data_IF_532492505562
#
_entry.id   IF_532492505562
#
_cell.length_a   1.000
_cell.length_b   1.000
_cell.length_c   1.000
_cell.angle_alpha   90.00
_cell.angle_beta   90.00
_cell.angle_gamma   90.00
#
_symmetry.space_group_name_H-M   'P 1'
#
loop_
_entity.id
_entity.type
_entity.pdbx_description
1 polymer ?
#
# COMPACT_ATOMS: atom_id res chain seq x y z
N UNK A 1 -8.31 -21.30 42.23
CA UNK A 1 -8.38 -22.47 41.13
C UNK A 1 -8.03 -22.04 39.59
N UNK A 2 -7.60 -22.18 38.93
CA UNK A 2 -6.84 -20.94 38.18
C UNK A 2 -7.16 -20.54 36.89
N UNK A 3 -6.98 -19.43 36.18
CA UNK A 3 -6.91 -18.88 35.25
C UNK A 3 -5.40 -19.88 34.19
N UNK A 4 -5.73 -20.76 33.03
CA UNK A 4 -4.97 -20.92 32.74
C UNK A 4 -4.28 -19.85 31.39
N UNK A 5 -3.12 -19.76 31.72
CA UNK A 5 -1.66 -18.94 30.67
C UNK A 5 -1.59 -19.61 29.77
N UNK A 6 -2.28 -19.24 27.84
CA UNK A 6 -1.80 -19.87 26.95
C UNK A 6 -0.81 -19.46 26.43
N UNK A 7 0.64 -20.12 26.90
CA UNK A 7 1.76 -19.69 26.57
C UNK A 7 1.74 -19.77 24.80
N UNK A 8 2.09 -18.51 24.53
CA UNK A 8 2.16 -19.03 22.99
C UNK A 8 3.69 -20.04 22.32
N UNK A 9 3.65 -21.18 22.05
CA UNK A 9 4.51 -22.18 21.51
C UNK A 9 4.44 -23.23 20.45
N UNK A 10 5.10 -22.74 18.95
CA UNK A 10 5.31 -24.18 18.11
C UNK A 10 4.69 -24.45 17.30
N UNK A 11 3.81 -24.08 16.49
CA UNK A 11 4.01 -24.55 15.31
C UNK A 11 5.06 -24.10 14.21
N UNK A 12 6.32 -24.89 14.37
CA UNK A 12 6.99 -24.65 13.23
C UNK A 12 7.87 -25.35 13.03
N UNK A 13 7.49 -26.96 12.83
CA UNK A 13 8.33 -28.29 12.11
C UNK A 13 7.96 -28.41 10.78
N UNK A 14 7.80 -28.48 10.01
CA UNK A 14 8.21 -28.98 8.76
C UNK A 14 9.08 -28.41 7.53
N UNK A 15 10.77 -28.29 7.46
CA UNK A 15 11.04 -28.17 6.43
C UNK A 15 12.34 -27.87 7.16
N UNK A 16 13.17 -29.75 7.03
CA UNK A 16 14.56 -29.68 7.54
C UNK A 16 15.36 -29.08 6.73
N UNK A 17 16.80 -29.04 7.36
CA UNK A 17 18.40 -28.65 6.65
C UNK A 17 18.57 -29.62 6.07
N UNK A 18 18.86 -29.29 4.69
CA UNK A 18 20.32 -29.73 3.59
C UNK A 18 20.99 -28.68 3.03
N UNK A 19 22.12 -28.78 3.65
CA UNK A 19 23.21 -27.49 3.13
C UNK A 19 24.17 -28.51 2.53
N UNK A 20 23.99 -27.57 1.51
CA UNK A 20 25.55 -28.07 0.42
C UNK A 20 25.92 -27.30 -0.63
N UNK A 21 26.90 -26.57 -0.20
CA UNK A 21 27.41 -25.65 -0.99
C UNK A 21 28.18 -26.08 -2.38
N UNK A 22 27.58 -25.00 -3.52
CA UNK A 22 28.76 -24.98 -4.55
C UNK A 22 28.87 -23.75 -5.55
N UNK A 23 29.60 -23.03 -5.68
CA UNK A 23 29.80 -21.65 -5.92
C UNK A 23 30.10 -22.29 -8.00
N UNK A 24 29.40 -21.18 -8.49
CA UNK A 24 29.55 -20.75 -9.39
C UNK A 24 28.34 -20.31 -10.44
N UNK A 25 28.57 -18.61 -10.33
CA UNK A 25 29.07 -18.34 -11.76
C UNK A 25 28.28 -17.42 -12.97
N UNK A 26 27.46 -16.52 -12.71
CA UNK A 26 26.50 -16.16 -14.06
C UNK A 26 27.71 -15.30 -15.12
N UNK A 27 27.23 -15.79 -15.99
CA UNK A 27 27.96 -16.02 -17.52
C UNK A 27 26.94 -16.18 -18.85
N UNK A 28 26.11 -15.56 -19.26
CA UNK A 28 25.65 -15.07 -20.80
C UNK A 28 24.79 -16.34 -21.38
N UNK A 29 23.85 -16.24 -22.36
CA UNK A 29 23.49 -17.38 -22.78
C UNK A 29 23.97 -17.57 -23.99
N UNK A 30 24.14 -18.82 -24.71
CA UNK A 30 24.73 -19.74 -26.09
C UNK A 30 23.81 -18.93 -26.84
N UNK A 31 24.21 -18.80 -28.51
CA UNK A 31 23.42 -18.89 -29.38
C UNK A 31 23.02 -20.30 -29.87
N UNK A 32 21.70 -20.22 -30.20
CA UNK A 32 20.88 -21.52 -31.03
C UNK A 32 22.07 -21.84 -32.27
N UNK A 33 22.29 -23.25 -32.06
CA UNK A 33 22.58 -23.74 -33.56
C UNK A 33 21.98 -23.36 -34.51
N UNK A 34 22.63 -22.69 -35.59
CA UNK A 34 22.15 -22.53 -36.95
C UNK A 34 23.09 -23.58 -37.50
N UNK A 35 22.45 -24.59 -38.47
CA UNK A 35 23.15 -25.12 -39.03
C UNK A 35 23.61 -24.54 -40.25
N UNK A 36 25.25 -24.72 -40.50
CA UNK A 36 25.43 -24.19 -41.82
C UNK A 36 25.45 -24.90 -43.59
N UNK A 37 24.36 -24.54 -43.55
CA UNK A 37 23.52 -24.67 -45.14
C UNK A 37 24.18 -23.93 -45.71
N UNK A 38 25.67 -24.28 -46.33
CA UNK A 38 26.21 -23.71 -47.34
C UNK A 38 24.88 -23.32 -48.62
N UNK A 39 24.54 -22.12 -48.94
CA UNK A 39 23.91 -21.59 -49.76
C UNK A 39 24.85 -21.15 -51.14
N UNK A 40 25.62 -21.72 -51.58
CA UNK A 40 26.40 -20.82 -53.13
C UNK A 40 25.64 -20.44 -53.46
N UNK A 41 25.40 -19.11 -53.44
CA UNK A 41 24.78 -17.82 -53.91
C UNK A 41 25.19 -18.23 -55.61
N UNK A 42 24.75 -18.16 -56.46
CA UNK A 42 24.38 -17.84 -57.90
C UNK A 42 24.59 -16.79 -58.74
N UNK A 43 25.89 -16.22 -58.60
CA UNK A 43 25.31 -14.88 -58.70
C UNK A 43 25.08 -14.71 -60.51
N UNK A 44 23.73 -14.63 -60.93
CA UNK A 44 23.95 -14.33 -62.23
C UNK A 44 24.71 -13.51 -63.00
N UNK A 45 25.74 -13.33 -63.26
CA UNK A 45 26.54 -12.07 -64.39
C UNK A 45 26.07 -11.33 -65.56
N UNK A 46 24.69 -10.52 -65.75
CA UNK A 46 24.46 -9.90 -66.69
C UNK A 46 25.52 -9.92 -67.73
N UNK A 47 25.52 -10.07 -69.34
CA UNK A 47 26.66 -10.05 -70.53
C UNK A 47 27.20 -8.07 -70.50
N UNK A 48 28.55 -8.72 -70.61
CA UNK A 48 29.18 -7.27 -71.03
C UNK A 48 29.25 -6.76 -72.21
N UNK A 49 28.91 -5.82 -72.99
CA UNK A 49 28.52 -5.31 -74.16
C UNK A 49 29.94 -5.96 -74.82
N UNK A 50 29.64 -6.89 -76.51
CA UNK A 50 30.76 -6.19 -77.36
C UNK A 50 30.55 -5.27 -77.88
N UNK A 51 31.49 -4.44 -78.63
CA UNK A 51 31.67 -3.96 -79.69
C UNK A 51 31.36 -4.29 -81.22
N UNK A 52 31.03 -3.88 -81.53
CA UNK A 52 30.35 -4.00 -83.22
C UNK A 52 31.31 -3.87 -83.87
N UNK A 53 31.78 -5.31 -85.05
CA UNK A 53 32.52 -5.08 -86.06
C UNK A 53 31.61 -5.43 -87.28
N UNK A 54 31.51 -5.23 -88.17
CA UNK A 54 30.26 -5.69 -89.71
C UNK A 54 31.46 -6.08 -90.42
N UNK A 55 30.48 -6.91 -91.20
CA UNK A 55 30.61 -7.53 -92.40
C UNK A 55 31.35 -8.72 -92.62
N UNK A 56 30.80 -9.85 -93.14
CA UNK A 56 30.70 -10.41 -94.64
C UNK A 56 31.69 -11.52 -94.75
N UNK A 57 31.40 -12.80 -94.73
CA UNK A 57 32.12 -13.51 -95.76
C UNK A 57 32.63 -14.78 -95.16
N UNK A 58 31.57 -15.56 -95.90
CA UNK A 58 32.07 -17.14 -95.53
C UNK A 58 33.04 -18.00 -96.08
N UNK A 59 33.99 -18.06 -95.62
CA UNK A 59 35.06 -19.29 -95.49
C UNK A 59 36.28 -19.67 -94.43
N UNK A 60 36.27 -20.70 -94.25
CA UNK A 60 37.02 -21.19 -92.84
C UNK A 60 38.65 -21.10 -93.61
N UNK A 61 39.38 -20.60 -93.46
CA UNK A 61 41.05 -21.26 -93.73
C UNK A 61 41.84 -21.68 -92.43
N UNK A 62 42.50 -22.49 -92.48
CA UNK A 62 43.37 -23.13 -91.43
C UNK A 62 44.62 -22.02 -91.38
N UNK A 63 44.79 -20.89 -90.18
CA UNK A 63 45.91 -19.88 -90.24
C UNK A 63 47.23 -20.65 -89.32
N UNK A 64 47.72 -21.29 -90.38
CA UNK A 64 49.09 -21.12 -89.95
C UNK A 64 49.87 -20.14 -89.39
N UNK A 65 50.46 -20.81 -87.47
CA UNK A 65 51.40 -20.14 -87.05
C UNK A 65 52.47 -20.40 -87.25
N UNK A 66 53.09 -19.86 -88.08
CA UNK A 66 54.55 -19.72 -88.16
C UNK A 66 54.92 -19.08 -86.94
N UNK A 67 56.04 -19.97 -85.85
CA UNK A 67 56.96 -19.31 -85.19
C UNK A 67 58.05 -19.50 -85.68
N UNK A 68 58.87 -18.60 -85.78
CA UNK A 68 59.94 -18.49 -86.17
C UNK A 68 61.01 -18.40 -85.12
N UNK A 69 61.69 -19.77 -84.64
CA UNK A 69 62.99 -19.43 -83.94
C UNK A 69 63.80 -20.75 -83.82
N UNK A 70 64.01 -21.63 -84.36
CA UNK A 70 65.41 -22.77 -84.55
C UNK A 70 66.45 -23.06 -85.63
N UNK A 71 67.09 -21.81 -86.02
CA UNK A 71 68.34 -22.10 -86.70
C UNK A 71 68.85 -22.44 -85.94
N UNK A 72 69.22 -23.87 -85.67
CA UNK A 72 69.98 -24.43 -85.56
C UNK A 72 70.98 -25.37 -86.69
N UNK A 73 72.05 -25.13 -86.92
CA UNK A 73 73.20 -25.40 -87.79
C UNK A 73 73.09 -26.81 -87.22
N UNK A 74 73.18 -27.82 -88.94
CA UNK A 74 73.51 -29.47 -89.36
C UNK A 74 75.27 -29.29 -89.30
N UNK A 75 75.53 -28.67 -88.17
CA UNK A 75 77.25 -28.91 -88.39
C UNK A 75 77.60 -30.29 -87.35
N UNK A 76 78.17 -31.18 -87.87
CA UNK A 76 78.77 -32.54 -87.81
C UNK A 76 79.48 -32.51 -86.09
N UNK A 77 78.98 -32.65 -85.12
CA UNK A 77 79.14 -33.39 -83.40
C UNK A 77 78.00 -34.06 -82.99
N UNK A 78 78.81 -35.70 -82.84
CA UNK A 78 77.14 -36.23 -81.71
C UNK A 78 77.33 -35.35 -80.87
N UNK A 79 76.28 -35.46 -80.23
CA UNK A 79 75.70 -35.30 -79.04
C UNK A 79 74.08 -36.08 -78.53
N UNK A 80 74.21 -37.30 -78.31
CA UNK A 80 72.91 -37.93 -77.80
C UNK A 80 72.69 -37.25 -76.90
N UNK A 81 70.84 -36.63 -77.14
CA UNK A 81 70.64 -35.68 -75.97
C UNK A 81 69.61 -36.69 -75.76
N UNK A 82 70.51 -37.14 -73.88
CA UNK A 82 69.55 -38.25 -73.02
C UNK A 82 68.46 -37.32 -72.66
N UNK A 83 67.24 -37.50 -72.73
CA UNK A 83 66.29 -37.25 -71.94
C UNK A 83 66.42 -37.76 -70.90
N UNK A 84 66.54 -36.47 -70.31
CA UNK A 84 66.22 -36.64 -68.44
C UNK A 84 64.52 -37.03 -68.26
N UNK A 85 64.33 -38.20 -67.88
CA UNK A 85 63.21 -38.36 -67.77
C UNK A 85 63.16 -38.37 -66.11
N UNK A 86 62.04 -36.75 -65.84
CA UNK A 86 62.12 -36.58 -64.19
C UNK A 86 61.77 -37.91 -64.14
N UNK A 87 61.77 -38.86 -62.31
CA UNK A 87 61.12 -39.66 -61.93
C UNK A 87 59.98 -39.28 -61.21
N UNK A 88 59.68 -37.85 -60.67
CA UNK A 88 59.11 -37.33 -60.11
C UNK A 88 57.30 -37.34 -60.75
N UNK A 89 57.71 -36.60 -62.35
CA UNK A 89 56.25 -36.43 -62.96
C UNK A 89 55.69 -37.95 -63.53
N UNK A 90 56.42 -38.93 -63.39
CA UNK A 90 56.01 -40.20 -63.67
C UNK A 90 55.34 -40.73 -62.49
N UNK A 91 55.42 -40.63 -61.12
CA UNK A 91 54.76 -41.15 -60.14
C UNK A 91 53.49 -40.25 -59.92
N UNK A 92 53.46 -39.04 -60.77
CA UNK A 92 51.96 -38.21 -60.31
C UNK A 92 51.39 -38.45 -61.56
N UNK A 93 51.81 -38.64 -62.95
CA UNK A 93 51.35 -39.42 -63.95
C UNK A 93 50.93 -40.90 -64.01
N UNK A 94 51.09 -41.32 -63.14
CA UNK A 94 50.82 -42.75 -62.96
C UNK A 94 49.74 -42.78 -62.09
N UNK A 95 49.43 -42.00 -60.50
CA UNK A 95 48.49 -42.16 -60.07
C UNK A 95 47.30 -41.52 -60.50
N UNK A 96 47.40 -40.12 -61.36
CA UNK A 96 46.80 -39.57 -62.47
C UNK A 96 45.89 -40.68 -63.20
N UNK A 97 46.63 -41.91 -63.70
CA UNK A 97 46.54 -42.62 -64.98
C UNK A 97 45.07 -43.99 -64.36
N UNK A 98 45.85 -44.14 -63.03
CA UNK A 98 44.71 -44.81 -61.86
C UNK A 98 43.35 -44.30 -61.32
N UNK A 99 43.51 -43.14 -61.28
CA UNK A 99 41.93 -42.65 -60.96
C UNK A 99 41.34 -42.48 -61.90
N UNK A 100 42.04 -42.31 -63.18
CA UNK A 100 41.00 -42.08 -64.23
C UNK A 100 40.64 -43.73 -64.54
N UNK A 101 41.80 -44.58 -64.83
CA UNK A 101 41.00 -46.19 -64.98
C UNK A 101 39.66 -46.62 -64.29
N UNK A 102 39.95 -45.97 -62.45
CA UNK A 102 38.94 -46.38 -61.69
C UNK A 102 37.68 -45.65 -61.88
N UNK A 103 37.61 -44.09 -62.52
CA UNK A 103 36.63 -43.72 -62.63
C UNK A 103 36.08 -43.53 -64.23
N UNK A 104 37.13 -44.74 -65.24
CA UNK A 104 36.13 -45.02 -66.43
C UNK A 104 35.67 -46.43 -65.80
N UNK A 105 36.32 -47.36 -64.70
CA UNK A 105 35.14 -48.25 -64.36
C UNK A 105 34.02 -48.28 -64.05
N UNK A 106 34.29 -46.75 -63.23
CA UNK A 106 32.65 -46.78 -62.11
C UNK A 106 31.87 -45.89 -63.27
N UNK A 107 32.07 -44.95 -64.26
CA UNK A 107 31.59 -45.22 -65.50
C UNK A 107 30.78 -46.23 -66.35
N UNK A 108 31.35 -46.99 -66.42
CA UNK A 108 31.16 -48.59 -67.27
C UNK A 108 30.39 -49.35 -66.32
N UNK A 109 30.30 -49.42 -65.10
CA UNK A 109 29.79 -49.93 -64.16
C UNK A 109 27.71 -48.76 -64.05
N UNK A 110 28.52 -47.44 -64.14
CA UNK A 110 27.09 -46.98 -63.98
C UNK A 110 26.21 -46.88 -65.84
N UNK A 111 26.75 -47.24 -66.65
CA UNK A 111 26.43 -47.49 -67.79
C UNK A 111 25.89 -48.94 -68.27
N UNK A 112 26.27 -49.89 -67.84
CA UNK A 112 26.24 -51.07 -67.54
C UNK A 112 25.12 -51.54 -66.46
N UNK A 113 24.64 -50.79 -66.09
CA UNK A 113 23.22 -50.50 -64.81
C UNK A 113 21.87 -50.55 -65.43
N UNK A 114 20.93 -51.46 -65.77
CA UNK A 114 19.67 -51.66 -66.28
C UNK A 114 18.54 -50.15 -66.30
N UNK A 115 18.19 -49.80 -67.41
CA UNK A 115 17.56 -48.30 -66.92
C UNK A 115 16.54 -48.48 -66.02
N UNK A 116 15.64 -49.44 -65.85
CA UNK A 116 14.49 -49.76 -64.89
C UNK A 116 14.83 -49.96 -63.63
N UNK A 117 16.05 -50.03 -62.96
CA UNK A 117 16.35 -50.03 -61.79
C UNK A 117 16.24 -48.17 -61.30
N UNK A 118 17.39 -47.89 -62.01
CA UNK A 118 17.39 -46.26 -62.05
C UNK A 118 15.93 -45.95 -62.04
N UNK A 119 15.24 -46.11 -62.86
CA UNK A 119 13.88 -45.88 -62.81
C UNK A 119 13.04 -46.04 -61.28
N UNK A 120 12.89 -47.26 -61.20
CA UNK A 120 12.65 -47.83 -59.81
C UNK A 120 13.10 -46.84 -58.49
N UNK A 121 14.14 -47.04 -58.40
CA UNK A 121 15.21 -46.33 -57.69
C UNK A 121 14.55 -44.64 -57.58
N UNK A 122 14.54 -44.17 -58.31
CA UNK A 122 14.07 -41.97 -58.53
C UNK A 122 12.63 -42.34 -57.82
N UNK A 123 11.69 -43.41 -58.58
CA UNK A 123 10.17 -43.25 -58.09
C UNK A 123 10.22 -43.84 -56.46
N UNK A 124 10.89 -44.59 -55.77
CA UNK A 124 11.33 -44.55 -54.52
C UNK A 124 11.87 -43.23 -54.06
N UNK A 125 12.31 -42.85 -54.36
CA UNK A 125 12.61 -41.23 -53.78
C UNK A 125 11.85 -40.16 -53.93
N UNK A 126 11.45 -39.93 -55.32
CA UNK A 126 10.28 -39.04 -55.29
C UNK A 126 8.80 -39.13 -54.35
N UNK A 127 8.54 -40.59 -54.20
CA UNK A 127 7.25 -40.98 -53.69
C UNK A 127 8.21 -40.78 -51.61
N UNK A 128 9.08 -40.53 -51.45
CA UNK A 128 9.84 -40.67 -50.18
C UNK A 128 10.21 -39.06 -49.64
N UNK A 129 10.45 -38.12 -50.97
CA UNK A 129 10.48 -36.80 -51.10
C UNK A 129 9.42 -35.97 -50.62
N UNK A 130 8.37 -36.55 -51.39
CA UNK A 130 6.76 -36.03 -51.09
C UNK A 130 5.97 -36.53 -49.81
N UNK A 131 6.12 -37.53 -49.45
CA UNK A 131 6.09 -37.48 -48.23
C UNK A 131 6.82 -36.83 -46.79
N UNK A 132 7.93 -36.36 -47.07
CA UNK A 132 8.75 -35.69 -46.35
C UNK A 132 8.06 -34.32 -46.67
N UNK A 133 8.32 -33.79 -47.47
CA UNK A 133 7.10 -32.11 -47.89
C UNK A 133 6.21 -31.96 -47.36
N UNK A 134 4.80 -33.12 -47.39
CA UNK A 134 3.78 -33.22 -46.67
C UNK A 134 4.21 -33.06 -45.25
N UNK A 135 4.99 -33.93 -44.08
CA UNK A 135 5.34 -33.76 -43.53
C UNK A 135 6.02 -32.43 -42.80
N UNK A 136 6.86 -31.20 -43.43
CA UNK A 136 7.41 -30.56 -43.51
C UNK A 136 6.27 -29.40 -43.28
N UNK A 137 5.13 -29.31 -44.58
CA UNK A 137 4.17 -28.66 -44.20
C UNK A 137 3.52 -28.52 -43.29
N UNK A 138 3.25 -29.68 -42.97
CA UNK A 138 2.41 -29.39 -41.31
C UNK A 138 3.10 -29.57 -40.26
N UNK A 139 4.70 -29.68 -39.90
CA UNK A 139 5.54 -29.33 -39.07
C UNK A 139 5.42 -27.61 -39.12
N UNK A 140 5.32 -27.11 -40.23
CA UNK A 140 5.55 -25.73 -40.46
C UNK A 140 4.43 -24.86 -40.09
N UNK A 141 3.28 -25.81 -40.71
CA UNK A 141 2.00 -24.73 -39.95
C UNK A 141 1.94 -24.85 -38.26
N UNK A 142 2.48 -26.00 -37.90
CA UNK A 142 2.05 -26.28 -36.51
C UNK A 142 3.43 -25.27 -35.53
N UNK A 143 4.66 -25.54 -35.94
CA UNK A 143 5.31 -24.39 -35.62
C UNK A 143 5.01 -22.52 -35.55
N UNK A 144 4.48 -22.19 -36.67
CA UNK A 144 4.09 -21.01 -36.97
C UNK A 144 2.83 -20.99 -35.64
N UNK A 145 1.58 -21.71 -35.96
CA UNK A 145 0.62 -21.48 -34.71
C UNK A 145 1.23 -21.70 -33.34
N UNK A 146 2.18 -22.38 -32.83
CA UNK A 146 2.54 -22.41 -31.57
C UNK A 146 3.14 -21.41 -31.01
N UNK A 147 4.06 -20.39 -32.17
CA UNK A 147 4.68 -19.37 -32.45
C UNK A 147 3.82 -18.35 -31.85
N UNK A 148 2.84 -18.00 -32.71
CA UNK A 148 2.01 -17.05 -32.67
C UNK A 148 1.36 -17.12 -31.52
N UNK A 149 0.51 -18.16 -30.85
CA UNK A 149 0.54 -17.86 -29.60
C UNK A 149 1.10 -17.94 -28.49
N UNK A 150 2.75 -18.03 -28.69
CA UNK A 150 3.71 -17.71 -27.18
C UNK A 150 3.09 -16.39 -27.69
N UNK A 151 3.50 -15.79 -28.80
CA UNK A 151 3.24 -14.03 -28.73
C UNK A 151 2.23 -13.85 -28.79
N UNK A 152 0.91 -14.09 -28.29
CA UNK A 152 -0.15 -13.11 -28.60
C UNK A 152 0.00 -13.77 -26.96
N UNK A 153 0.35 -14.67 -26.05
CA UNK A 153 0.19 -15.26 -24.90
C UNK A 153 1.50 -13.66 -24.16
N UNK A 154 2.38 -13.89 -24.62
CA UNK A 154 3.67 -12.74 -24.20
C UNK A 154 2.69 -10.85 -24.21
N UNK A 155 1.76 -10.90 -25.48
CA UNK A 155 1.32 -9.25 -25.03
C UNK A 155 0.49 -9.34 -24.36
N UNK A 156 -0.90 -10.38 -23.81
CA UNK A 156 -1.83 -10.63 -22.90
C UNK A 156 -0.86 -10.54 -21.80
N UNK A 157 0.13 -10.93 -21.59
CA UNK A 157 1.00 -10.73 -20.26
C UNK A 157 1.46 -9.50 -19.76
N UNK A 158 2.03 -9.00 -20.87
CA UNK A 158 2.51 -7.70 -20.99
C UNK A 158 1.11 -6.36 -20.21
N UNK A 159 0.33 -6.52 -21.32
CA UNK A 159 -0.94 -5.88 -20.55
C UNK A 159 -1.24 -5.63 -19.59
N UNK A 160 -1.37 -7.25 -18.68
CA UNK A 160 -1.33 -7.12 -17.44
C UNK A 160 -0.43 -6.91 -16.79
N UNK A 161 0.41 -6.92 -16.96
CA UNK A 161 1.67 -6.43 -16.38
C UNK A 161 1.46 -5.17 -15.91
N UNK A 162 1.43 -4.10 -17.33
CA UNK A 162 0.75 -2.74 -17.36
C UNK A 162 0.02 -2.24 -16.52
N UNK A 163 -1.18 -3.01 -16.25
CA UNK A 163 -2.17 -2.90 -15.78
C UNK A 163 -1.94 -3.04 -13.94
N UNK A 164 -1.23 -3.93 -13.60
CA UNK A 164 -0.77 -4.00 -12.23
C UNK A 164 0.32 -3.33 -11.81
N UNK A 165 1.16 -2.69 -12.54
CA UNK A 165 1.81 -1.46 -12.66
C UNK A 165 1.42 -0.25 -12.55
N UNK A 166 0.02 -0.07 -13.12
CA UNK A 166 -0.72 1.10 -12.89
C UNK A 166 -1.51 0.96 -11.51
N UNK A 167 -1.74 0.17 -11.49
CA UNK A 167 -2.75 -0.12 -10.51
C UNK A 167 -1.81 0.28 -8.59
N UNK A 168 -0.59 -0.62 -8.92
CA UNK A 168 0.68 -0.34 -7.68
C UNK A 168 0.66 1.15 -7.82
N UNK A 169 0.65 1.84 -8.82
CA UNK A 169 1.22 3.40 -8.64
C UNK A 169 -0.35 3.93 -8.46
N UNK A 170 -1.30 3.63 -8.59
CA UNK A 170 -2.44 4.56 -7.84
C UNK A 170 -2.40 4.32 -6.21
N UNK A 171 -2.35 2.94 -6.31
CA UNK A 171 -1.98 2.76 -4.56
C UNK A 171 -1.13 3.69 -3.49
N UNK A 172 -0.06 3.45 -4.41
CA UNK A 172 1.05 4.48 -3.84
C UNK A 172 1.17 5.75 -3.69
N UNK A 173 0.30 6.53 -4.92
CA UNK A 173 -0.15 7.77 -4.64
C UNK A 173 -1.54 8.19 -3.70
N UNK A 174 -2.24 7.48 -3.50
CA UNK A 174 -3.60 7.63 -2.89
C UNK A 174 -2.78 7.57 -1.25
N UNK A 175 -1.70 6.45 -1.12
CA UNK A 175 -1.16 6.05 0.25
C UNK A 175 -0.54 7.46 0.50
N UNK A 176 0.26 8.32 -0.43
CA UNK A 176 1.25 9.84 -0.33
C UNK A 176 0.03 10.34 0.28
N UNK A 177 -0.82 10.13 -0.79
CA UNK A 177 -2.26 11.73 -0.49
C UNK A 177 -2.52 11.50 1.19
N UNK A 178 -2.75 10.16 1.60
CA UNK A 178 -3.34 9.75 2.74
C UNK A 178 -2.67 10.03 3.87
N UNK A 179 -1.21 9.60 3.39
CA UNK A 179 -0.25 10.14 4.74
C UNK A 179 0.25 11.71 4.77
N UNK A 180 0.20 11.98 3.75
CA UNK A 180 0.11 13.80 3.43
C UNK A 180 -1.22 14.32 4.30
N UNK A 181 -2.12 13.52 4.43
CA UNK A 181 -3.36 14.14 4.98
C UNK A 181 -3.66 14.12 6.89
N UNK A 182 -2.77 12.63 7.00
CA UNK A 182 -3.07 12.29 7.73
C UNK A 182 -1.48 12.74 9.05
N UNK A 183 -0.38 13.57 8.69
CA UNK A 183 0.47 14.14 9.33
C UNK A 183 0.19 15.28 9.86
N UNK A 184 -0.55 15.96 8.73
CA UNK A 184 -0.94 17.65 8.63
C UNK A 184 -2.39 17.60 9.53
N UNK A 185 -3.12 16.82 9.71
CA UNK A 185 -4.70 16.61 10.82
C UNK A 185 -4.20 16.36 12.11
N UNK A 186 -3.06 14.94 11.79
CA UNK A 186 -2.36 14.55 13.42
C UNK A 186 -2.31 15.49 14.13
N UNK A 187 -1.11 16.87 13.63
CA UNK A 187 -0.29 17.55 13.88
C UNK A 187 -1.17 18.41 14.63
N UNK A 188 -2.07 18.96 13.66
CA UNK A 188 -3.46 19.63 14.42
C UNK A 188 -4.30 19.48 15.50
N UNK A 189 -4.87 18.33 15.34
CA UNK A 189 -5.80 17.49 16.35
C UNK A 189 -4.73 17.67 17.33
N UNK A 190 -3.15 16.89 17.64
CA UNK A 190 -2.69 16.60 18.58
C UNK A 190 -2.17 17.98 19.21
N UNK A 191 -1.88 19.29 18.73
CA UNK A 191 -1.97 20.46 19.61
C UNK A 191 -3.13 21.18 19.95
N UNK A 192 -4.22 21.18 19.39
CA UNK A 192 -5.90 20.97 19.54
C UNK A 192 -5.95 20.64 20.99
N UNK A 193 -5.47 19.00 21.28
CA UNK A 193 -5.86 17.96 21.98
C UNK A 193 -4.65 18.87 23.25
N UNK A 194 -3.30 18.93 23.11
CA UNK A 194 -2.60 19.49 24.08
C UNK A 194 -3.35 21.14 24.92
N UNK A 195 -3.68 21.69 23.91
CA UNK A 195 -4.10 22.79 24.26
C UNK A 195 -5.84 22.77 25.14
N UNK A 196 -6.32 21.85 24.79
CA UNK A 196 -7.21 21.35 26.15
C UNK A 196 -7.19 20.63 27.19
N UNK A 197 -5.85 19.81 27.30
CA UNK A 197 -4.99 19.07 28.74
C UNK A 197 -4.88 20.21 29.16
N UNK A 198 -4.21 21.43 28.82
CA UNK A 198 -3.92 22.53 29.21
C UNK A 198 -4.74 23.06 30.44
N UNK A 199 -5.60 23.37 29.58
CA UNK A 199 -7.24 24.22 30.20
C UNK A 199 -7.57 23.46 31.12
N UNK A 200 -8.02 22.09 30.61
CA UNK A 200 -8.65 21.52 31.78
C UNK A 200 -7.10 21.12 33.11
N UNK A 201 -6.00 21.01 32.93
CA UNK A 201 -5.39 20.85 33.99
C UNK A 201 -5.56 22.18 35.19
N UNK A 202 -5.25 23.56 34.26
CA UNK A 202 -5.99 24.90 35.04
C UNK A 202 -7.26 24.63 35.82
N UNK A 203 -8.12 24.75 35.07
CA UNK A 203 -9.23 24.41 36.00
C UNK A 203 -9.82 23.38 36.93
N UNK A 204 -9.10 22.31 37.06
CA UNK A 204 -8.35 21.18 38.09
C UNK A 204 -7.55 21.82 39.14
N UNK A 205 -6.85 23.05 38.70
CA UNK A 205 -5.95 23.45 40.05
C UNK A 205 -6.69 24.26 40.51
N UNK A 206 -7.42 25.24 39.57
CA UNK A 206 -8.60 26.35 40.34
C UNK A 206 -9.15 25.65 41.22
N UNK A 207 -10.14 24.43 40.57
CA UNK A 207 -10.88 23.41 41.65
C UNK A 207 -10.27 22.99 42.80
N UNK A 208 -9.54 22.99 42.66
CA UNK A 208 -8.20 22.22 43.92
C UNK A 208 -8.33 23.56 44.93
N UNK A 209 -8.18 24.57 44.63
CA UNK A 209 -7.81 26.26 45.32
C UNK A 209 -8.78 26.14 45.63
N UNK A 210 -10.47 26.25 44.89
CA UNK A 210 -11.40 26.30 45.74
C UNK A 210 -11.94 25.80 46.41
N UNK A 211 -12.01 24.34 46.04
CA UNK A 211 -12.17 23.43 47.21
C UNK A 211 -11.02 23.54 48.75
N UNK A 212 -10.32 23.88 48.59
CA UNK A 212 -8.85 24.57 49.89
C UNK A 212 -9.81 25.28 50.54
N UNK A 213 -10.34 26.62 49.99
CA UNK A 213 -10.94 27.65 50.56
C UNK A 213 -12.20 27.31 51.18
N UNK A 214 -12.65 26.71 50.98
CA UNK A 214 -14.51 26.06 51.07
C UNK A 214 -13.94 25.79 52.68
N UNK A 215 -12.93 24.57 52.84
CA UNK A 215 -12.50 23.49 53.36
C UNK A 215 -12.43 24.67 54.98
N UNK A 216 -11.02 25.50 54.46
CA UNK A 216 -11.25 26.88 55.42
C UNK A 216 -12.38 27.16 56.05
N UNK A 217 -13.37 27.54 55.55
CA UNK A 217 -14.49 28.79 56.32
C UNK A 217 -15.10 27.27 56.89
N UNK A 218 -15.34 26.02 56.25
CA UNK A 218 -16.24 25.23 56.63
C UNK A 218 -15.49 24.97 58.38
N UNK A 219 -13.99 24.73 58.56
CA UNK A 219 -13.19 25.10 59.82
C UNK A 219 -13.44 26.15 60.56
N UNK A 220 -13.67 26.82 60.05
CA UNK A 220 -13.80 28.73 60.57
C UNK A 220 -15.59 28.69 61.16
N UNK A 221 -16.71 28.17 60.56
CA UNK A 221 -17.95 28.19 60.92
C UNK A 221 -17.71 27.07 61.72
N UNK A 222 -16.97 25.55 61.97
CA UNK A 222 -17.54 24.85 62.91
C UNK A 222 -16.85 25.25 64.46
N UNK A 223 -15.74 26.43 64.50
CA UNK A 223 -15.15 26.54 65.23
C UNK A 223 -16.16 27.66 66.12
N UNK A 224 -16.07 28.69 65.08
CA UNK A 224 -17.23 29.33 65.63
C UNK A 224 -18.69 29.12 66.30
N UNK A 225 -19.33 27.80 66.06
CA UNK A 225 -20.18 27.06 66.67
C UNK A 225 -20.04 26.72 67.88
N UNK A 226 -18.45 26.05 67.58
CA UNK A 226 -18.20 25.20 69.37
C UNK A 226 -18.34 26.28 70.28
N UNK A 227 -17.87 27.72 69.93
CA UNK A 227 -17.40 28.69 70.72
C UNK A 227 -18.79 29.51 71.51
N UNK A 228 -19.84 29.28 70.34
CA UNK A 228 -20.81 29.67 70.86
C UNK A 228 -21.97 28.32 72.01
N UNK A 229 -21.40 27.26 71.64
CA UNK A 229 -21.99 26.06 72.44
C UNK A 229 -21.36 26.12 73.87
N UNK A 230 -19.82 27.03 73.95
CA UNK A 230 -19.11 26.70 74.83
C UNK A 230 -19.90 27.94 75.86
N UNK A 231 -20.28 29.16 75.19
CA UNK A 231 -20.82 30.21 75.96
C UNK A 231 -22.35 30.50 76.33
N UNK A 232 -22.94 29.27 75.68
CA UNK A 232 -24.63 28.98 75.89
C UNK A 232 -24.00 28.29 77.34
N UNK A 233 -23.46 27.15 77.13
CA UNK A 233 -23.17 26.14 78.75
C UNK A 233 -22.72 27.39 79.50
N UNK A 234 -21.75 27.71 79.02
CA UNK A 234 -21.30 29.17 80.41
C UNK A 234 -22.64 30.12 81.08
N UNK A 235 -23.27 30.40 80.14
CA UNK A 235 -24.60 31.35 80.63
C UNK A 235 -25.37 30.02 81.24
N UNK A 236 -26.00 29.07 81.06
CA UNK A 236 -26.44 28.37 81.54
C UNK A 236 -26.23 28.10 82.92
N UNK A 237 -24.76 27.60 83.11
CA UNK A 237 -24.17 27.72 84.77
C UNK A 237 -24.08 28.68 85.76
N UNK A 238 -24.20 29.66 85.10
CA UNK A 238 -23.94 31.47 85.37
C UNK A 238 -25.59 31.49 85.98
N UNK A 239 -26.44 30.92 85.00
CA UNK A 239 -28.32 30.89 85.49
C UNK A 239 -28.58 30.21 86.91
N UNK A 240 -27.94 29.02 86.60
CA UNK A 240 -28.25 27.91 88.02
C UNK A 240 -27.29 29.18 89.12
N UNK A 241 -26.16 29.11 89.01
CA UNK A 241 -25.69 29.74 90.15
C UNK A 241 -26.16 31.40 90.75
N UNK A 242 -26.84 32.19 89.73
CA UNK A 242 -27.44 33.20 90.54
C UNK A 242 -28.72 32.67 90.87
N UNK A 243 -29.45 31.93 89.99
CA UNK A 243 -30.50 31.69 91.24
C UNK A 243 -30.30 30.81 92.21
N UNK A 244 -29.69 30.06 92.65
CA UNK A 244 -28.93 29.34 93.69
C UNK A 244 -28.67 30.63 94.69
N UNK A 245 -27.56 31.72 94.47
CA UNK A 245 -27.52 32.70 95.30
C UNK A 245 -28.73 33.64 95.64
N UNK A 246 -29.44 33.66 94.62
CA UNK A 246 -31.07 34.34 94.79
C UNK A 246 -31.99 33.79 95.96
N UNK A 247 -32.05 32.43 96.12
CA UNK A 247 -32.54 31.59 97.20
C UNK A 247 -31.82 31.61 98.27
N UNK A 248 -30.43 31.84 98.13
CA UNK A 248 -29.84 32.06 99.64
C UNK A 248 -29.78 33.09 100.17
N UNK A 249 -30.12 34.01 98.97
CA UNK A 249 -30.40 35.23 99.54
C UNK A 249 -31.89 35.57 100.33
N UNK A 250 -32.68 35.37 99.76
CA UNK A 250 -34.09 35.19 99.79
C UNK A 250 -34.30 34.58 101.40
N UNK A 251 -33.79 32.77 101.38
CA UNK A 251 -33.44 32.64 103.26
C UNK A 251 -33.10 33.69 104.12
N UNK A 252 -32.14 34.61 103.76
CA UNK A 252 -30.97 34.73 104.72
C UNK A 252 -32.10 36.37 105.13
N UNK A 253 -32.87 36.35 104.22
CA UNK A 253 -34.14 38.01 104.76
C UNK A 253 -34.97 37.39 105.04
N UNK A 254 -35.81 36.15 105.04
CA UNK A 254 -36.51 35.58 105.68
C UNK A 254 -36.19 35.51 107.33
N UNK A 255 -34.97 35.16 107.10
CA UNK A 255 -34.56 35.01 109.04
C UNK A 255 -34.07 36.35 109.79
N UNK A 256 -34.29 37.36 109.11
CA UNK A 256 -34.26 39.02 109.30
C UNK A 256 -35.62 39.86 109.62
N UNK A 257 -36.82 38.83 109.35
CA UNK A 257 -38.09 39.69 109.64
C UNK A 257 -38.08 38.81 110.87
N UNK A 258 -38.14 37.81 111.51
CA UNK A 258 -38.27 38.02 113.32
C UNK A 258 -37.24 38.33 114.08
N UNK A 259 -36.92 39.71 113.56
CA UNK A 259 -36.27 40.46 114.60
C UNK A 259 -36.35 42.49 113.73
N UNK A 260 -37.36 42.41 113.85
CA UNK A 260 -37.61 44.38 113.75
C UNK A 260 -39.37 44.28 113.23
N UNK A 261 -39.85 43.80 115.03
CA UNK A 261 -41.23 44.66 114.77
C UNK A 261 -40.70 46.38 114.94
N UNK A 262 -42.14 47.14 114.48
CA UNK A 262 -41.60 48.54 114.39
C UNK A 262 -40.83 49.39 113.79
N UNK A 263 -41.78 49.64 112.40
CA UNK A 263 -42.06 50.93 112.22
C UNK A 263 -42.68 50.63 110.68
N UNK A 264 -43.72 51.76 111.22
CA UNK A 264 -45.04 52.23 109.68
C UNK A 264 -44.51 52.94 108.43
N UNK A 265 -44.46 52.58 107.30
CA UNK A 265 -45.39 54.01 106.52
C UNK A 265 -45.68 53.41 105.26
N UNK A 266 -46.67 53.47 104.36
CA UNK A 266 -47.41 53.54 103.27
C UNK A 266 -47.07 53.84 101.82
N UNK A 267 -47.81 52.64 100.83
CA UNK A 267 -48.12 52.22 99.85
C UNK A 267 -48.18 53.64 99.08
N UNK A 268 -47.42 53.16 97.65
CA UNK A 268 -47.90 53.83 96.42
C UNK A 268 -48.09 53.51 95.42
N UNK A 269 -48.62 53.02 94.17
CA UNK A 269 -48.34 52.34 93.21
C UNK A 269 -48.58 53.05 91.89
N UNK A 270 -48.50 53.29 90.73
CA UNK A 270 -48.00 52.78 89.61
C UNK A 270 -48.60 53.83 88.54
N UNK A 271 -47.92 53.52 87.26
CA UNK A 271 -48.16 54.55 86.27
C UNK A 271 -47.07 54.46 84.96
N UNK A 272 -47.75 53.48 83.40
CA UNK A 272 -46.99 53.35 82.83
C UNK A 272 -46.10 54.90 81.83
N UNK A 273 -45.13 54.57 81.31
CA UNK A 273 -44.83 55.60 80.64
C UNK A 273 -44.99 54.28 78.95
N UNK A 274 -45.64 55.14 78.26
CA UNK A 274 -45.49 54.47 76.35
C UNK A 274 -44.81 55.64 75.48
N UNK A 275 -43.61 54.95 74.67
CA UNK A 275 -43.47 55.97 73.54
C UNK A 275 -43.30 54.82 73.09
N UNK A 276 -43.75 55.33 71.58
CA UNK A 276 -44.51 54.34 70.19
C UNK A 276 -43.02 54.68 69.51
N UNK A 277 -42.10 54.10 68.94
CA UNK A 277 -41.48 54.27 67.53
C UNK A 277 -41.34 53.27 66.82
N UNK A 278 -42.52 53.62 65.36
CA UNK A 278 -42.73 53.02 64.24
C UNK A 278 -41.95 51.64 64.01
N UNK A 279 -42.91 50.68 63.77
CA UNK A 279 -42.99 49.34 62.80
C UNK A 279 -43.96 50.33 61.34
N UNK A 280 -43.13 49.83 60.18
CA UNK A 280 -43.99 50.48 58.88
C UNK A 280 -42.81 49.17 58.05
N UNK A 281 -44.02 48.29 58.12
CA UNK A 281 -43.98 47.28 56.65
C UNK A 281 -44.05 48.25 55.30
N UNK A 282 -43.22 48.29 54.38
CA UNK A 282 -43.08 48.36 53.09
C UNK A 282 -42.54 47.58 51.97
N UNK A 283 -42.96 46.82 51.83
CA UNK A 283 -42.93 46.18 50.16
C UNK A 283 -42.77 47.55 49.07
N UNK A 284 -41.93 47.08 48.24
CA UNK A 284 -42.36 47.38 46.44
C UNK A 284 -42.25 46.69 45.40
N UNK A 285 -42.60 46.84 44.52
CA UNK A 285 -43.37 45.75 43.85
C UNK A 285 -43.05 45.14 42.72
N UNK A 286 -43.66 44.03 41.96
CA UNK A 286 -43.21 43.18 40.58
C UNK A 286 -43.97 43.46 40.02
N UNK A 287 -43.90 44.62 38.76
CA UNK A 287 -44.66 44.85 37.61
C UNK A 287 -44.37 43.19 37.07
N UNK A 288 -45.55 42.45 36.34
CA UNK A 288 -45.72 42.15 34.81
C UNK A 288 -46.79 41.11 34.58
N UNK A 289 -48.04 41.41 34.93
CA UNK A 289 -49.15 41.08 34.80
C UNK A 289 -49.05 40.53 32.73
N UNK A 290 -48.59 39.33 32.50
CA UNK A 290 -49.11 39.06 31.08
C UNK A 290 -49.63 37.60 31.56
N UNK A 291 -50.98 37.83 31.15
CA UNK A 291 -52.06 36.60 30.84
C UNK A 291 -51.52 35.24 30.90
N UNK A 292 -52.40 35.06 31.52
CA UNK A 292 -52.97 33.11 31.71
C UNK A 292 -53.45 32.83 30.91
N UNK A 293 -52.34 31.96 29.46
CA UNK A 293 -53.42 31.04 29.05
C UNK A 293 -53.65 29.73 30.05
N UNK A 294 -54.84 29.38 30.34
CA UNK A 294 -55.12 27.76 30.11
C UNK A 294 -55.09 27.23 29.42
N UNK A 295 -54.14 25.79 30.01
CA UNK A 295 -54.14 24.42 29.16
C UNK A 295 -53.36 24.25 27.98
N UNK A 296 -51.92 24.90 29.04
CA UNK A 296 -50.29 24.19 27.79
C UNK A 296 -49.97 23.17 28.35
N UNK A 297 -50.14 21.79 27.15
CA UNK A 297 -49.65 20.55 27.69
C UNK A 297 -48.08 20.45 28.07
N UNK A 298 -47.83 20.04 29.67
CA UNK A 298 -46.43 19.69 30.07
C UNK A 298 -45.79 18.55 29.07
N UNK A 299 -45.00 18.95 27.87
CA UNK A 299 -44.93 17.77 27.03
C UNK A 299 -45.00 18.09 25.80
N UNK A 300 -44.82 19.14 24.86
CA UNK A 300 -44.81 19.77 23.57
C UNK A 300 -43.35 19.63 23.26
N UNK A 301 -42.81 18.93 22.20
CA UNK A 301 -41.35 19.05 21.55
C UNK A 301 -41.93 20.12 20.68
N UNK A 302 -40.81 20.94 20.06
CA UNK A 302 -41.32 21.91 18.73
C UNK A 302 -40.26 21.69 17.84
N UNK A 303 -40.44 21.33 16.77
CA UNK A 303 -39.50 21.44 15.67
C UNK A 303 -38.94 23.13 15.17
N UNK A 304 -37.54 22.73 15.54
CA UNK A 304 -36.64 24.26 15.60
C UNK A 304 -36.86 25.43 14.42
N UNK A 305 -36.75 24.42 12.93
CA UNK A 305 -37.01 25.29 11.58
C UNK A 305 -38.37 25.42 11.36
N UNK A 306 -39.33 25.05 11.44
CA UNK A 306 -41.09 25.37 11.15
C UNK A 306 -42.17 25.87 12.21
N UNK A 307 -41.14 25.62 13.67
CA UNK A 307 -41.97 26.05 14.61
C UNK A 307 -42.97 25.07 15.12
N UNK A 308 -43.70 24.16 14.51
CA UNK A 308 -44.47 23.00 14.28
C UNK A 308 -44.75 22.21 15.96
N UNK A 309 -45.68 22.16 16.66
CA UNK A 309 -46.13 21.24 17.71
C UNK A 309 -46.30 20.26 17.64
N UNK A 310 -45.61 19.29 18.70
CA UNK A 310 -45.78 17.54 18.67
C UNK A 310 -45.86 17.39 19.91
N UNK A 311 -46.96 16.45 20.55
CA UNK A 311 -46.89 15.93 21.60
C UNK A 311 -46.14 15.08 21.89
N UNK A 312 -45.39 14.87 22.86
CA UNK A 312 -44.12 14.21 23.57
C UNK A 312 -44.63 12.17 23.28
N UNK A 313 -45.83 12.13 23.57
CA UNK A 313 -46.25 11.00 22.72
C UNK A 313 -45.80 10.61 21.78
N UNK A 314 -45.84 11.25 20.98
CA UNK A 314 -45.12 11.18 18.96
C UNK A 314 -43.76 11.49 18.66
N UNK A 315 -43.21 11.07 19.34
CA UNK A 315 -41.63 11.44 19.64
C UNK A 315 -41.25 10.74 17.92
N UNK A 316 -41.57 9.72 17.74
CA UNK A 316 -41.24 9.36 16.76
C UNK A 316 -41.53 10.12 15.17
N UNK A 317 -42.70 10.36 15.12
CA UNK A 317 -43.04 11.79 14.02
C UNK A 317 -42.40 12.70 14.18
N UNK A 318 -42.16 13.44 15.35
CA UNK A 318 -41.61 14.64 15.79
C UNK A 318 -39.88 14.57 15.02
N UNK A 319 -39.33 13.35 15.20
CA UNK A 319 -37.98 12.90 14.95
C UNK A 319 -38.09 12.60 13.23
N UNK A 320 -38.78 12.07 12.55
CA UNK A 320 -39.07 12.03 11.20
C UNK A 320 -39.17 13.33 10.92
N UNK A 321 -40.24 14.14 10.86
CA UNK A 321 -40.66 16.04 10.65
C UNK A 321 -39.20 16.58 10.39
N UNK A 322 -38.29 16.57 12.03
CA UNK A 322 -37.27 17.01 11.57
C UNK A 322 -36.45 16.50 10.57
N UNK A 323 -36.25 15.58 10.19
CA UNK A 323 -35.19 14.88 9.08
C UNK A 323 -35.70 14.98 7.88
N UNK A 324 -37.00 15.75 7.69
CA UNK A 324 -37.68 16.15 6.18
C UNK A 324 -37.97 17.82 6.28
N UNK A 325 -37.84 18.31 7.55
CA UNK A 325 -38.31 20.03 7.79
C UNK A 325 -36.80 20.66 7.18
N UNK A 326 -35.82 19.98 7.45
CA UNK A 326 -34.31 20.55 7.11
C UNK A 326 -33.64 20.43 5.60
N UNK A 327 -34.51 19.28 4.65
CA UNK A 327 -34.49 19.78 3.13
C UNK A 327 -34.81 20.46 2.95
#
# INVERSE_FOLDING_TARGET
MPLKIITKKTLSEVIGPCGGSASSDFGAPEELGQSSSTACSVSVLAPRAAPALQKSGTHWHPLLFEDEGHRLLLAKSGLVYYGCVLPEGGRTLQKLNQQLEEKNAEIEKMINQPPYEKEREILRLQKSLAEREKAQATSDVLCRSLTDETHQLQRKLASTAEMCQHLAKCLEEKQRKEKGNLDLQVLDNETSLQALICKLQDENRMLKQKVAHVLVYKDDFTSERSDRERAQSKIQELQLEVSCLQHQLARRQEGKKVNKQYNSSSPGQPGARRTASQSEQTSPPADNENSGSEGRAQGELRCPHCMRFFSDELSDEFLKHVTECCQ
#
